data_IF_321141575927
#
_entry.id   IF_321141575927
#
_cell.length_a   1.000
_cell.length_b   1.000
_cell.length_c   1.000
_cell.angle_alpha   90.00
_cell.angle_beta   90.00
_cell.angle_gamma   90.00
#
_symmetry.space_group_name_H-M   'P 1'
#
loop_
_entity.id
_entity.type
_entity.pdbx_description
1 polymer ?
#
# COMPACT_ATOMS: atom_id res chain seq x y z
N UNK A 1 57.83 -2.39 -14.62
CA UNK A 1 57.11 -1.42 -14.30
C UNK A 1 55.75 -1.32 -15.00
N UNK A 2 55.06 -1.12 -16.39
CA UNK A 2 53.90 -0.70 -16.68
C UNK A 2 52.60 -1.94 -16.37
N UNK A 3 53.08 -3.18 -16.18
CA UNK A 3 51.99 -4.10 -16.15
C UNK A 3 51.55 -4.15 -14.84
N UNK A 4 52.36 -3.87 -13.59
CA UNK A 4 51.57 -3.56 -12.33
C UNK A 4 50.81 -2.33 -12.07
N UNK A 5 50.92 -1.09 -12.68
CA UNK A 5 50.37 -0.01 -12.63
C UNK A 5 48.76 -0.31 -13.56
N UNK A 6 48.85 -1.14 -14.47
CA UNK A 6 47.23 -1.79 -15.35
C UNK A 6 46.55 -2.26 -14.26
N UNK A 7 47.72 -3.48 -13.40
CA UNK A 7 46.60 -4.27 -12.65
C UNK A 7 46.12 -3.49 -11.45
N UNK A 8 46.71 -2.64 -10.66
CA UNK A 8 46.24 -1.58 -9.71
C UNK A 8 44.95 -0.83 -10.15
N UNK A 9 45.31 -0.74 -11.48
CA UNK A 9 44.07 0.24 -11.82
C UNK A 9 42.78 -0.74 -11.73
N UNK A 10 43.03 -2.13 -12.14
CA UNK A 10 41.64 -2.64 -12.40
C UNK A 10 41.13 -3.17 -11.26
N UNK A 11 42.14 -3.17 -10.18
CA UNK A 11 41.62 -3.94 -8.68
C UNK A 11 40.64 -2.32 -8.27
N UNK A 12 41.22 -1.21 -8.39
CA UNK A 12 40.76 -0.11 -8.12
C UNK A 12 38.88 -0.41 -8.42
N UNK A 13 39.01 -0.21 -9.81
CA UNK A 13 37.57 -0.50 -10.49
C UNK A 13 36.42 -1.25 -9.96
N UNK A 14 37.04 -2.35 -10.21
CA UNK A 14 36.57 -3.42 -9.45
C UNK A 14 35.58 -3.58 -7.70
N UNK A 15 36.79 -2.89 -7.10
CA UNK A 15 36.66 -2.08 -5.48
C UNK A 15 35.20 -1.20 -5.58
N UNK A 16 35.13 -0.46 -6.88
CA UNK A 16 34.63 0.79 -6.81
C UNK A 16 32.79 0.19 -7.01
N UNK A 17 33.29 -0.61 -7.75
CA UNK A 17 31.45 -1.63 -8.60
C UNK A 17 31.43 -1.95 -7.67
N UNK A 18 31.69 -2.87 -6.75
CA UNK A 18 31.27 -3.46 -5.67
C UNK A 18 30.76 -2.60 -4.26
N UNK A 19 31.38 -1.43 -3.99
CA UNK A 19 30.91 -0.84 -2.96
C UNK A 19 29.77 0.17 -3.45
N UNK A 20 29.31 0.51 -5.00
CA UNK A 20 28.30 0.77 -5.35
C UNK A 20 27.06 0.14 -5.26
N UNK A 21 27.20 -1.40 -5.73
CA UNK A 21 26.50 -2.48 -5.18
C UNK A 21 26.02 -2.68 -4.46
N UNK A 22 26.37 -2.30 -3.21
CA UNK A 22 26.04 -2.90 -1.91
C UNK A 22 25.52 -1.53 -1.36
N UNK A 23 25.91 -0.45 -1.50
CA UNK A 23 25.24 0.94 -1.44
C UNK A 23 23.55 0.85 -1.69
N UNK A 24 23.64 0.31 -3.40
CA UNK A 24 22.12 0.21 -3.87
C UNK A 24 21.27 -0.94 -3.19
N UNK A 25 21.78 -1.88 -2.64
CA UNK A 25 21.28 -2.76 -2.11
C UNK A 25 21.07 -2.52 -0.77
N UNK A 26 21.89 -1.79 -0.05
CA UNK A 26 20.97 -1.63 1.40
C UNK A 26 20.26 -0.32 1.50
N UNK A 27 20.59 0.40 0.27
CA UNK A 27 18.94 1.80 0.13
C UNK A 27 17.72 0.78 -0.32
N UNK A 28 17.99 -0.06 -1.11
CA UNK A 28 16.62 -1.16 -1.61
C UNK A 28 15.76 -1.79 -0.33
N UNK A 29 16.67 -2.39 0.88
CA UNK A 29 16.44 -2.67 2.44
C UNK A 29 15.78 -2.10 3.01
N UNK A 30 16.22 -0.67 2.85
CA UNK A 30 15.79 0.32 3.74
C UNK A 30 14.09 0.59 3.75
N UNK A 31 13.59 0.80 2.10
CA UNK A 31 12.64 0.87 1.76
C UNK A 31 11.12 0.06 1.93
N UNK A 32 12.21 -1.32 2.08
CA UNK A 32 10.85 -2.46 2.28
C UNK A 32 10.77 -2.91 3.50
N UNK A 33 11.29 -2.02 4.84
CA UNK A 33 10.25 -2.50 5.94
C UNK A 33 9.65 -2.01 6.87
N UNK A 34 9.56 -0.62 6.12
CA UNK A 34 8.71 0.52 7.11
C UNK A 34 7.58 0.74 6.61
N UNK A 35 7.17 -0.02 5.38
CA UNK A 35 5.76 0.57 4.75
C UNK A 35 4.65 -0.66 4.90
N UNK A 36 5.41 -1.89 6.04
CA UNK A 36 4.59 -3.03 5.86
C UNK A 36 3.15 -2.65 6.98
N UNK A 37 2.91 -1.34 7.93
CA UNK A 37 2.23 -1.75 9.32
C UNK A 37 0.83 -0.73 8.16
N UNK A 38 1.38 0.58 7.97
CA UNK A 38 0.18 1.78 7.39
C UNK A 38 -0.48 1.25 6.11
N UNK A 39 0.57 0.40 5.45
CA UNK A 39 0.32 -0.13 3.74
C UNK A 39 -1.12 -1.17 4.14
N UNK A 40 -1.10 -1.82 5.53
CA UNK A 40 -1.92 -2.70 5.69
C UNK A 40 -3.53 -2.52 6.02
N UNK A 41 -3.54 -0.90 6.07
CA UNK A 41 -4.68 -0.57 6.54
C UNK A 41 -5.83 -0.50 5.46
N UNK A 42 -5.23 -1.02 4.31
CA UNK A 42 -6.54 -0.95 3.33
C UNK A 42 -6.62 -2.40 2.57
N UNK A 43 -7.80 -2.43 3.66
CA UNK A 43 -9.31 -3.60 3.60
C UNK A 43 -10.39 -3.74 4.81
N UNK A 44 -11.06 -2.56 4.72
CA UNK A 44 -11.92 -2.56 5.96
C UNK A 44 -13.03 -3.66 5.60
N UNK A 45 -13.20 -4.95 5.31
CA UNK A 45 -13.98 -5.90 5.80
C UNK A 45 -15.30 -6.02 6.37
N UNK A 46 -16.65 -4.92 6.11
CA UNK A 46 -17.45 -4.85 7.04
C UNK A 46 -18.26 -6.19 6.35
N UNK A 47 -18.75 -6.91 7.89
CA UNK A 47 -19.24 -8.91 7.35
C UNK A 47 -21.02 -8.12 8.13
N UNK A 48 -21.61 -8.72 7.28
CA UNK A 48 -23.11 -9.24 7.96
C UNK A 48 -23.81 -8.13 8.48
N UNK A 49 -23.84 -7.10 7.56
CA UNK A 49 -25.10 -6.07 7.86
C UNK A 49 -26.38 -5.99 7.60
N UNK A 50 -26.79 -5.61 8.32
CA UNK A 50 -28.31 -5.55 8.20
C UNK A 50 -28.82 -4.54 8.45
N UNK A 51 -29.79 -4.02 6.82
CA UNK A 51 -30.40 -3.03 7.11
C UNK A 51 -32.12 -2.99 7.04
N UNK A 52 -32.52 -2.40 8.23
CA UNK A 52 -34.50 -2.84 8.17
C UNK A 52 -34.81 -1.40 8.19
N UNK A 53 -35.69 -1.56 7.34
CA UNK A 53 -36.49 -0.43 7.73
C UNK A 53 -38.34 -0.73 8.05
N UNK A 54 -38.50 -0.45 8.84
CA UNK A 54 -40.11 -0.42 9.58
C UNK A 54 -40.86 0.20 9.61
N UNK A 55 -42.35 0.22 9.03
CA UNK A 55 -42.95 1.11 8.66
C UNK A 55 -44.43 0.79 9.64
N UNK A 56 -44.12 1.43 10.86
CA UNK A 56 -45.31 1.18 11.74
C UNK A 56 -46.43 2.39 11.84
N UNK A 57 -46.22 3.53 11.00
CA UNK A 57 -46.58 4.56 11.61
C UNK A 57 -47.76 5.10 10.18
N UNK A 58 -47.21 4.55 8.94
CA UNK A 58 -48.39 5.28 7.52
C UNK A 58 -49.30 4.45 7.28
N UNK A 59 -48.96 2.99 7.65
CA UNK A 59 -49.95 2.15 7.11
C UNK A 59 -50.63 1.63 9.11
N UNK A 60 -51.13 1.75 9.64
CA UNK A 60 -51.60 1.20 11.10
C UNK A 60 -52.09 -0.21 11.00
N UNK A 61 -53.20 0.09 10.33
CA UNK A 61 -53.80 -1.29 9.36
C UNK A 61 -52.87 -2.75 9.45
N UNK A 62 -51.67 -1.89 8.45
CA UNK A 62 -50.47 -2.79 7.64
C UNK A 62 -49.75 -2.67 7.83
N UNK A 63 -48.89 -2.99 9.07
CA UNK A 63 -47.66 -2.52 9.56
C UNK A 63 -46.54 -3.89 8.31
N UNK A 64 -45.57 -2.68 7.57
CA UNK A 64 -44.64 -3.45 6.98
C UNK A 64 -43.50 -3.50 7.78
N UNK A 65 -42.16 -4.23 7.10
CA UNK A 65 -40.99 -4.23 7.23
C UNK A 65 -40.32 -4.47 6.13
N UNK A 66 -39.21 -3.91 5.46
CA UNK A 66 -38.17 -4.38 4.35
C UNK A 66 -36.85 -4.25 5.07
N UNK A 67 -36.35 -5.24 4.59
CA UNK A 67 -34.80 -6.17 5.09
C UNK A 67 -33.83 -6.35 4.38
N UNK A 68 -32.94 -5.32 4.26
CA UNK A 68 -31.67 -5.72 3.29
C UNK A 68 -30.17 -6.54 3.64
N UNK A 69 -30.03 -7.53 3.39
CA UNK A 69 -29.00 -8.04 4.32
C UNK A 69 -27.90 -8.15 3.14
N UNK A 70 -26.66 -7.51 3.54
CA UNK A 70 -25.21 -8.00 2.74
C UNK A 70 -24.51 -8.47 3.18
N UNK A 71 -23.61 -9.80 3.08
CA UNK A 71 -23.04 -10.75 3.61
C UNK A 71 -21.19 -9.92 3.86
N UNK A 72 -21.22 -9.04 2.83
CA UNK A 72 -19.44 -8.44 2.91
C UNK A 72 -20.12 -6.98 1.99
N UNK A 73 -18.79 -6.29 2.77
CA UNK A 73 -18.54 -4.64 1.53
C UNK A 73 -16.97 -5.01 1.62
N UNK A 74 -16.45 -4.29 0.55
CA UNK A 74 -15.26 -4.95 0.01
C UNK A 74 -14.83 -3.31 -0.57
N UNK A 75 -14.07 -2.23 -0.07
CA UNK A 75 -13.97 -1.13 -0.21
C UNK A 75 -12.46 -1.12 -1.57
N UNK A 76 -12.20 -0.67 -2.04
CA UNK A 76 -11.21 -0.69 -3.10
C UNK A 76 -10.50 0.35 -3.38
N UNK A 77 -9.11 0.37 -3.40
CA UNK A 77 -9.02 2.07 -4.22
C UNK A 77 -8.26 1.59 -5.45
N UNK A 78 -8.78 2.35 -6.90
CA UNK A 78 -8.24 1.68 -7.97
C UNK A 78 -7.70 3.16 -8.65
N UNK A 79 -6.64 3.01 -9.56
CA UNK A 79 -6.71 3.61 -10.55
C UNK A 79 -7.96 3.99 -11.84
N UNK A 80 -7.54 5.01 -12.87
CA UNK A 80 -8.25 5.29 -13.72
C UNK A 80 -8.67 4.20 -14.91
N UNK A 81 -7.80 3.02 -14.87
CA UNK A 81 -7.25 1.80 -15.57
C UNK A 81 -8.79 0.63 -14.38
N UNK A 82 -8.66 1.11 -13.51
CA UNK A 82 -9.22 -0.14 -12.64
C UNK A 82 -8.31 -1.12 -11.99
N UNK A 83 -6.73 -0.47 -11.99
CA UNK A 83 -5.96 -1.33 -11.22
C UNK A 83 -5.91 -1.24 -10.39
N UNK A 84 -5.90 -2.06 -8.72
CA UNK A 84 -5.97 -1.97 -7.52
C UNK A 84 -4.52 -0.86 -7.15
N UNK A 85 -4.52 0.20 -6.34
CA UNK A 85 -3.78 1.14 -6.28
C UNK A 85 -3.69 1.45 -4.62
N UNK A 86 -2.46 1.97 -4.00
CA UNK A 86 -2.39 2.40 -2.42
C UNK A 86 -2.39 3.90 -2.33
N UNK A 87 -2.95 4.73 -1.21
CA UNK A 87 -3.02 5.82 -1.19
C UNK A 87 -1.31 6.44 -0.97
N UNK A 88 -0.94 6.77 -1.41
CA UNK A 88 0.45 7.46 -1.45
C UNK A 88 -0.34 9.06 -1.12
N UNK A 89 0.11 9.49 0.67
CA UNK A 89 -0.06 11.07 1.06
C UNK A 89 1.18 11.05 0.63
N UNK A 90 1.37 11.87 0.16
CA UNK A 90 2.59 12.78 -0.11
C UNK A 90 2.79 13.97 0.83
N UNK A 91 3.65 13.27 2.01
CA UNK A 91 3.88 13.76 3.21
C UNK A 91 5.22 15.09 2.78
N UNK A 92 4.24 16.14 2.37
CA UNK A 92 4.84 17.73 2.40
C UNK A 92 5.83 17.36 3.84
N UNK A 93 6.72 17.24 3.59
CA UNK A 93 7.86 17.18 4.53
C UNK A 93 8.41 18.83 4.84
N UNK A 94 7.56 19.81 5.65
CA UNK A 94 7.69 21.22 5.62
C UNK A 94 8.72 21.04 6.73
N UNK A 95 10.34 21.31 6.56
CA UNK A 95 11.18 21.42 7.38
C UNK A 95 11.25 22.71 7.69
N UNK A 96 11.09 22.75 9.29
CA UNK A 96 11.26 24.18 9.72
C UNK A 96 12.86 24.25 10.28
#
# INVERSE_FOLDING_TARGET
NNMKQKFKKKIRQIEELHKEQEVLKNAKLSDQNNNTFIERIQLQVIRNIHVVYEDTLIKLSHPFAFRFTLNYIKLHITTSEYLPTIFKEDILLIHK
#
